data_IF_951139461942
#
_entry.id   IF_951139461942
#
_cell.length_a   1.000
_cell.length_b   1.000
_cell.length_c   1.000
_cell.angle_alpha   90.00
_cell.angle_beta   90.00
_cell.angle_gamma   90.00
#
_symmetry.space_group_name_H-M   'P 1'
#
loop_
_entity.id
_entity.type
_entity.pdbx_description
1 polymer ?
#
# COMPACT_ATOMS: atom_id res chain seq x y z
N UNK A 1 -5.90 -11.02 -9.91
CA UNK A 1 -5.46 -9.32 -9.62
C UNK A 1 -4.47 -9.24 -9.57
N UNK A 2 -3.88 -7.92 -10.04
CA UNK A 2 -2.86 -7.29 -10.04
C UNK A 2 -2.84 -6.04 -9.31
N UNK A 3 -1.89 -5.69 -8.34
CA UNK A 3 -1.99 -5.14 -7.57
C UNK A 3 -0.32 -4.24 -7.99
N UNK A 4 -0.20 -2.98 -7.56
CA UNK A 4 0.50 -2.11 -6.76
C UNK A 4 0.98 -2.40 -5.14
N UNK A 5 2.16 -2.94 -5.07
CA UNK A 5 2.32 -3.10 -3.60
C UNK A 5 3.89 -2.41 -3.45
N UNK A 6 3.47 -1.65 -1.95
CA UNK A 6 4.46 -0.61 -1.15
C UNK A 6 4.23 -1.28 0.18
N UNK A 7 5.53 -1.87 0.34
CA UNK A 7 5.90 -2.32 2.22
C UNK A 7 6.04 -1.61 3.14
N UNK A 8 5.48 -0.85 4.44
CA UNK A 8 5.85 -0.03 5.13
C UNK A 8 6.29 -1.24 6.80
N UNK A 9 6.89 -0.04 7.10
CA UNK A 9 7.80 -0.64 8.10
C UNK A 9 7.90 0.31 8.90
N UNK A 10 6.91 0.71 10.35
CA UNK A 10 7.07 2.13 11.09
C UNK A 10 5.45 2.33 11.17
N UNK A 11 5.52 3.53 11.87
CA UNK A 11 4.31 4.27 12.08
C UNK A 11 2.98 3.95 11.41
N UNK A 12 1.87 4.06 11.84
CA UNK A 12 0.84 3.53 10.79
C UNK A 12 0.67 4.70 9.99
N UNK A 13 0.79 6.35 10.00
CA UNK A 13 0.90 7.32 9.07
C UNK A 13 1.50 7.42 7.73
N UNK A 14 2.69 6.28 7.48
CA UNK A 14 3.42 5.55 6.75
C UNK A 14 2.14 5.22 5.59
N UNK A 15 1.19 4.62 6.28
CA UNK A 15 0.00 3.95 5.34
C UNK A 15 0.07 4.59 4.39
N UNK A 16 -0.99 5.98 4.76
CA UNK A 16 -1.53 6.93 4.18
C UNK A 16 -0.24 7.86 2.95
N UNK A 17 1.31 7.83 3.30
CA UNK A 17 1.81 8.44 3.07
C UNK A 17 2.50 7.68 1.54
N UNK A 18 2.55 6.19 1.84
CA UNK A 18 2.76 5.03 0.46
C UNK A 18 1.62 5.30 -0.48
N UNK A 19 0.23 5.40 0.12
CA UNK A 19 -0.51 5.77 -0.76
C UNK A 19 -0.94 7.32 -1.86
N UNK A 20 -0.26 7.90 -1.08
CA UNK A 20 -0.19 9.82 -1.77
C UNK A 20 0.82 9.05 -2.72
N UNK A 21 2.22 8.78 -2.31
CA UNK A 21 2.97 8.46 -3.22
C UNK A 21 2.80 7.52 -4.01
N UNK A 22 1.95 6.61 -4.14
CA UNK A 22 1.35 5.36 -5.45
C UNK A 22 0.38 6.35 -5.97
N UNK A 23 -0.63 7.37 -5.74
CA UNK A 23 -1.41 8.61 -6.94
C UNK A 23 -0.14 9.63 -7.35
N UNK A 24 0.35 9.77 -6.64
CA UNK A 24 0.91 11.10 -7.26
C UNK A 24 2.45 11.38 -7.71
N UNK A 25 2.94 9.88 -7.71
CA UNK A 25 4.38 9.58 -7.92
C UNK A 25 4.47 8.51 -8.84
N UNK A 26 3.70 7.56 -8.49
CA UNK A 26 4.42 6.14 -9.17
C UNK A 26 3.03 5.75 -10.20
N UNK A 27 2.18 6.01 -9.93
CA UNK A 27 0.63 5.71 -10.87
C UNK A 27 1.42 6.50 -12.63
N UNK A 28 1.49 8.14 -11.82
CA UNK A 28 1.57 8.72 -13.39
C UNK A 28 2.54 8.04 -14.33
N UNK A 29 3.82 7.49 -13.38
CA UNK A 29 4.95 6.75 -14.81
C UNK A 29 4.78 5.50 -14.94
N UNK A 30 3.74 4.25 -14.43
CA UNK A 30 4.04 3.35 -13.95
C UNK A 30 3.18 2.56 -15.25
N UNK A 31 2.27 3.43 -16.04
CA UNK A 31 1.33 2.68 -17.32
C UNK A 31 0.18 1.69 -16.71
N UNK A 32 -0.09 2.26 -15.19
CA UNK A 32 -0.89 1.17 -14.98
C UNK A 32 -2.11 2.77 -14.27
N UNK A 33 -3.43 1.83 -13.98
CA UNK A 33 -4.44 2.82 -13.80
C UNK A 33 -5.43 2.25 -12.36
N UNK A 34 -5.56 3.14 -11.60
CA UNK A 34 -6.32 2.28 -9.98
C UNK A 34 -7.67 1.56 -11.09
N UNK A 35 -8.03 0.06 -10.39
CA UNK A 35 -8.17 -0.99 -11.10
C UNK A 35 -10.21 -0.56 -9.72
N UNK A 36 -10.98 -1.04 -9.64
CA UNK A 36 -12.64 -0.53 -9.52
C UNK A 36 -12.54 -1.82 -8.40
N UNK A 37 -11.46 -2.25 -7.66
CA UNK A 37 -11.26 -3.32 -6.26
C UNK A 37 -11.07 -3.16 -5.16
N UNK A 38 -11.13 -3.31 -4.14
CA UNK A 38 -11.04 -2.51 -3.10
C UNK A 38 -9.20 -3.02 -2.66
N UNK A 39 -8.69 -1.53 -2.00
CA UNK A 39 -7.38 -2.34 -1.37
C UNK A 39 -7.51 -2.97 -0.37
N UNK A 40 -5.83 -3.35 -0.03
CA UNK A 40 -5.87 -4.11 1.30
C UNK A 40 -4.48 -3.78 1.39
N UNK A 41 -4.41 -4.02 2.73
CA UNK A 41 -3.28 -3.48 3.99
C UNK A 41 -3.08 -5.28 4.18
N UNK A 42 -2.00 -5.85 4.35
CA UNK A 42 -1.65 -6.71 4.46
C UNK A 42 -0.83 -7.13 5.59
N UNK A 43 -1.31 -7.58 7.04
CA UNK A 43 -0.27 -7.62 7.99
C UNK A 43 1.42 -8.83 7.67
N UNK A 44 2.02 -8.46 7.98
CA UNK A 44 3.46 -8.77 7.60
C UNK A 44 3.78 -9.81 9.05
N UNK A 45 3.38 -10.84 9.19
CA UNK A 45 3.50 -11.69 10.83
C UNK A 45 1.81 -11.51 11.58
N UNK A 46 2.13 -10.65 13.21
CA UNK A 46 0.84 -10.63 13.85
C UNK A 46 0.70 -8.99 13.89
N UNK A 47 -0.43 -8.70 13.95
CA UNK A 47 -0.92 -7.52 13.66
C UNK A 47 -0.31 -7.25 15.45
N UNK A 48 0.01 -5.56 15.21
CA UNK A 48 0.21 -5.27 16.89
C UNK A 48 1.48 -5.78 17.53
N UNK A 49 2.31 -7.04 17.21
CA UNK A 49 3.32 -7.33 17.22
C UNK A 49 4.25 -6.61 18.16
N UNK A 50 4.48 -5.46 17.47
CA UNK A 50 4.98 -4.27 18.26
C UNK A 50 4.60 -2.82 18.71
N UNK A 51 3.02 -3.80 19.21
CA UNK A 51 2.42 -2.70 20.01
C UNK A 51 1.72 -1.42 18.96
N UNK A 52 1.53 -0.67 19.42
CA UNK A 52 0.74 0.00 18.52
C UNK A 52 1.38 1.69 17.82
N UNK A 53 2.47 1.86 18.03
CA UNK A 53 3.64 2.56 17.23
C UNK A 53 4.37 2.41 16.31
N UNK A 54 4.72 1.06 16.30
CA UNK A 54 5.35 0.60 14.95
C UNK A 54 4.63 -1.17 14.51
N UNK A 55 4.09 -0.69 12.57
CA UNK A 55 3.72 -1.98 12.14
C UNK A 55 4.29 -2.52 10.69
N UNK A 56 4.23 -3.58 10.48
CA UNK A 56 4.70 -4.17 9.37
C UNK A 56 3.42 -4.76 8.64
N UNK A 57 3.06 -3.61 7.28
CA UNK A 57 2.16 -4.11 6.25
C UNK A 57 2.84 -4.24 4.76
N UNK A 58 1.89 -4.67 3.89
CA UNK A 58 1.90 -4.76 2.38
C UNK A 58 0.95 -3.57 2.17
N UNK A 59 0.97 -2.40 1.57
CA UNK A 59 -0.32 -1.43 1.02
C UNK A 59 -0.43 -2.26 -0.30
N UNK A 60 -1.79 -2.42 -0.61
CA UNK A 60 -1.81 -3.20 -2.18
C UNK A 60 -2.82 -2.28 -3.13
N UNK A 61 -2.82 -1.67 -3.91
CA UNK A 61 -3.31 -0.91 -4.65
C UNK A 61 -3.68 -1.79 -5.68
N UNK A 62 -5.23 -2.20 -5.82
CA UNK A 62 -5.63 -2.80 -6.91
C UNK A 62 -5.21 -1.78 -8.08
N UNK A 63 -4.79 -2.58 -9.56
CA UNK A 63 -3.90 -1.60 -10.73
C UNK A 63 -4.69 -2.46 -11.86
N UNK A 64 -4.56 -2.21 -13.34
CA UNK A 64 -5.14 -2.38 -14.41
C UNK A 64 -4.17 -1.79 -15.22
N UNK A 65 -3.96 -2.19 -16.47
CA UNK A 65 -2.91 -1.50 -17.54
C UNK A 65 -4.15 -0.18 -18.04
N UNK A 66 -3.13 0.88 -18.19
CA UNK A 66 -3.42 2.31 -18.37
C UNK A 66 -3.92 1.87 -20.12
#
# INVERSE_FOLDING_TARGET
>A
MRVAEVTIRGDINLEVRALDWLYTDWLPRSGYVPDHQPCFESWIGRPFAHGNAYFELNCQLPVRRG
#
